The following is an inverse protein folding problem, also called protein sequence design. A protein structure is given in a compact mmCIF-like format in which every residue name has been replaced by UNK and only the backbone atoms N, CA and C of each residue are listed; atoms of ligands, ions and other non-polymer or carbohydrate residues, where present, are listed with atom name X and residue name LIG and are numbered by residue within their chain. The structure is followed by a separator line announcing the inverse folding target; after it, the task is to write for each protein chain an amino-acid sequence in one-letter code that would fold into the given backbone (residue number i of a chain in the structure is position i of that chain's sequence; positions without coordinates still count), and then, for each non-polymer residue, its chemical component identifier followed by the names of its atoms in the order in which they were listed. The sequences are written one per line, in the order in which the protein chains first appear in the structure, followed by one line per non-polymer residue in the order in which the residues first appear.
data_IF_055410915111
#
_entry.id   IF_055410915111
#
_cell.length_a   1.000
_cell.length_b   1.000
_cell.length_c   1.000
_cell.angle_alpha   90.00
_cell.angle_beta   90.00
_cell.angle_gamma   90.00
#
_symmetry.space_group_name_H-M   'P 1'
#
loop_
_entity.id
_entity.type
_entity.pdbx_description
1 polymer ?
#
# COMPACT_ATOMS: atom_id res chain seq x y z
N UNK A 1 -16.26 45.58 -66.56
CA UNK A 1 -15.92 45.73 -65.69
C UNK A 1 -15.48 45.08 -64.69
N UNK A 2 -14.10 45.86 -63.89
CA UNK A 2 -13.60 45.05 -63.29
C UNK A 2 -13.81 44.48 -62.05
N UNK A 3 -13.15 43.89 -61.24
CA UNK A 3 -13.23 43.47 -59.69
C UNK A 3 -14.15 42.86 -59.29
N UNK A 4 -14.33 41.95 -58.42
CA UNK A 4 -12.60 41.49 -57.35
C UNK A 4 -12.72 40.26 -56.64
N UNK A 5 -11.77 39.23 -56.46
CA UNK A 5 -11.43 38.18 -55.40
C UNK A 5 -12.45 38.17 -54.25
N UNK A 6 -13.02 37.06 -53.78
CA UNK A 6 -12.89 36.48 -52.93
C UNK A 6 -13.04 34.75 -53.07
N UNK A 7 -11.32 34.24 -52.02
CA UNK A 7 -11.39 32.96 -52.03
C UNK A 7 -12.00 32.83 -50.41
N UNK A 8 -12.80 31.65 -50.35
CA UNK A 8 -13.06 31.00 -49.04
C UNK A 8 -13.09 29.59 -49.23
N UNK A 9 -11.55 29.05 -48.41
CA UNK A 9 -11.37 27.95 -48.03
C UNK A 9 -12.10 27.07 -47.54
N UNK A 10 -12.98 26.08 -47.35
CA UNK A 10 -13.44 25.46 -46.38
C UNK A 10 -12.93 23.67 -45.94
N UNK A 11 -12.51 24.31 -44.86
CA UNK A 11 -11.30 23.01 -44.55
C UNK A 11 -12.44 21.94 -44.19
N UNK A 12 -11.79 20.34 -44.97
CA UNK A 12 -12.25 19.31 -44.07
C UNK A 12 -11.65 18.92 -42.95
N UNK A 13 -12.43 18.48 -42.13
CA UNK A 13 -12.45 18.25 -41.23
C UNK A 13 -12.11 16.78 -40.50
N UNK A 14 -11.00 16.22 -40.58
CA UNK A 14 -10.28 15.23 -40.21
C UNK A 14 -11.40 14.88 -38.78
N UNK A 15 -11.85 14.32 -38.64
CA UNK A 15 -12.49 13.89 -37.25
C UNK A 15 -11.01 12.38 -37.00
N UNK A 16 -10.22 12.93 -36.23
CA UNK A 16 -9.31 11.70 -35.35
C UNK A 16 -10.15 11.46 -33.94
N UNK A 17 -10.75 10.35 -34.64
CA UNK A 17 -10.92 9.06 -34.07
C UNK A 17 -9.78 8.77 -32.72
N UNK A 18 -9.99 9.98 -31.47
CA UNK A 18 -9.26 9.42 -30.72
C UNK A 18 -9.37 8.20 -29.73
N UNK A 19 -8.95 7.31 -30.60
CA UNK A 19 -8.55 5.57 -29.73
C UNK A 19 -8.24 5.79 -28.24
N UNK A 20 -8.96 6.41 -27.17
CA UNK A 20 -8.64 6.49 -26.30
C UNK A 20 -7.99 4.40 -25.71
N UNK A 21 -6.65 4.54 -25.92
CA UNK A 21 -6.00 3.31 -25.21
C UNK A 21 -6.61 3.03 -23.88
N UNK A 22 -7.55 2.10 -23.59
CA UNK A 22 -7.92 1.92 -22.65
C UNK A 22 -6.77 1.09 -21.43
N UNK A 23 -6.18 1.76 -21.07
CA UNK A 23 -5.39 1.32 -20.24
C UNK A 23 -5.88 0.38 -19.24
N UNK A 24 -5.41 -0.99 -19.41
CA UNK A 24 -5.73 -1.91 -18.74
C UNK A 24 -5.53 -1.67 -17.39
N UNK A 25 -6.34 -1.52 -16.22
CA UNK A 25 -5.73 -0.96 -15.08
C UNK A 25 -5.18 -2.71 -14.61
N UNK A 26 -3.61 -2.31 -14.26
CA UNK A 26 -2.81 -2.89 -13.67
C UNK A 26 -3.14 -3.76 -12.11
N UNK A 27 -3.52 -4.73 -12.22
CA UNK A 27 -4.43 -5.09 -10.98
C UNK A 27 -3.42 -5.46 -10.13
N UNK A 28 -3.08 -5.24 -8.44
CA UNK A 28 -2.25 -6.07 -7.95
C UNK A 28 -1.94 -7.62 -7.84
N UNK A 29 -0.97 -8.45 -8.26
CA UNK A 29 -0.65 -9.62 -8.20
C UNK A 29 -0.12 -10.36 -6.93
N UNK A 30 -0.72 -11.64 -6.59
CA UNK A 30 -0.31 -12.11 -5.24
C UNK A 30 0.76 -11.86 -4.91
N UNK A 31 1.30 -11.81 -3.81
CA UNK A 31 2.65 -11.08 -3.44
C UNK A 31 3.36 -12.79 -2.64
N UNK A 32 2.85 -13.77 -2.67
CA UNK A 32 3.08 -15.11 -2.08
C UNK A 32 4.50 -15.60 -1.91
N UNK A 33 5.13 -15.67 -2.80
CA UNK A 33 6.53 -15.52 -3.60
C UNK A 33 7.60 -14.76 -3.17
N UNK A 34 7.06 -13.64 -2.84
CA UNK A 34 8.28 -12.22 -2.01
C UNK A 34 8.27 -12.32 -0.85
N UNK A 35 6.97 -12.87 -0.13
CA UNK A 35 7.07 -13.07 1.45
C UNK A 35 6.04 -13.83 2.15
N UNK A 36 5.93 -13.79 3.46
CA UNK A 36 4.81 -14.60 4.06
C UNK A 36 4.76 -14.12 5.30
N UNK A 37 2.95 -13.95 5.25
CA UNK A 37 2.41 -12.89 6.29
C UNK A 37 2.98 -14.37 7.89
N UNK A 38 3.17 -13.77 8.83
CA UNK A 38 3.55 -15.11 9.94
C UNK A 38 2.11 -14.47 10.85
N UNK A 39 2.08 -13.58 10.98
CA UNK A 39 0.87 -13.20 11.90
C UNK A 39 0.71 -11.27 11.94
N UNK A 40 -0.40 -11.39 12.08
CA UNK A 40 -1.63 -9.73 12.18
C UNK A 40 -2.10 -9.64 13.65
N UNK A 41 -1.19 -8.53 13.97
CA UNK A 41 -1.91 -8.22 15.52
C UNK A 41 -2.67 -6.48 15.22
N UNK A 42 -3.86 -6.60 16.34
CA UNK A 42 -4.34 -5.10 16.35
C UNK A 42 -4.05 -4.50 17.85
N UNK A 43 -3.96 -3.66 18.25
CA UNK A 43 -3.87 -3.15 19.54
C UNK A 43 -4.73 -1.54 19.67
N UNK A 44 -5.96 -1.90 20.75
CA UNK A 44 -6.13 -0.33 20.65
C UNK A 44 -5.34 0.32 21.93
N UNK A 45 -5.67 1.15 21.88
CA UNK A 45 -5.14 2.26 23.36
C UNK A 45 -6.49 3.31 23.40
N UNK A 46 -6.96 3.58 24.69
CA UNK A 46 -7.71 4.22 24.97
C UNK A 46 -7.00 4.90 25.83
N UNK A 47 -7.50 6.69 25.79
CA UNK A 47 -7.26 7.49 26.29
C UNK A 47 -7.73 7.51 27.94
N UNK A 48 -7.19 8.28 28.78
CA UNK A 48 -7.67 8.36 30.12
C UNK A 48 -8.13 9.46 29.97
N UNK A 49 -8.00 10.66 29.39
CA UNK A 49 -8.97 11.80 29.08
C UNK A 49 -10.04 11.54 28.91
N UNK A 50 -11.32 12.38 29.51
CA UNK A 50 -12.72 12.11 29.21
C UNK A 50 -12.51 12.97 27.58
N UNK A 51 -13.33 12.00 26.50
CA UNK A 51 -13.46 13.09 25.32
C UNK A 51 -12.52 12.59 23.92
N UNK A 52 -11.46 12.10 24.38
CA UNK A 52 -10.02 11.76 23.05
C UNK A 52 -10.59 10.47 22.79
N UNK A 53 -10.66 10.79 21.47
CA UNK A 53 -10.95 9.05 20.55
C UNK A 53 -9.62 8.20 21.28
N UNK A 54 -9.92 7.13 21.10
CA UNK A 54 -9.36 5.75 20.76
C UNK A 54 -8.51 5.55 19.62
N UNK A 55 -7.16 5.41 19.45
CA UNK A 55 -6.56 4.92 18.50
C UNK A 55 -5.99 3.41 18.58
N UNK A 56 -6.10 2.88 17.22
CA UNK A 56 -5.40 1.59 16.82
C UNK A 56 -4.76 1.67 15.87
N UNK A 57 -3.67 0.69 16.60
CA UNK A 57 -2.47 -0.37 16.22
C UNK A 57 -2.22 -1.33 14.99
N UNK A 58 -1.45 -1.59 14.32
CA UNK A 58 -1.77 -2.90 13.54
C UNK A 58 0.23 -2.91 13.63
N UNK A 59 0.01 -4.28 14.07
CA UNK A 59 1.40 -5.18 13.69
C UNK A 59 1.26 -6.35 12.74
N UNK A 60 2.22 -6.41 12.25
CA UNK A 60 2.27 -7.86 11.10
C UNK A 60 3.51 -8.05 11.05
N UNK A 61 4.00 -9.63 11.15
CA UNK A 61 5.43 -10.03 11.62
C UNK A 61 5.29 -10.56 10.16
N UNK A 62 6.03 -10.42 8.92
CA UNK A 62 6.24 -10.80 7.77
C UNK A 62 7.52 -11.58 7.73
N UNK A 63 7.77 -12.79 7.29
CA UNK A 63 9.21 -13.32 6.55
C UNK A 63 9.39 -12.47 5.14
N UNK A 64 10.41 -12.08 4.25
CA UNK A 64 10.83 -11.78 3.08
C UNK A 64 11.32 -13.02 2.86
N UNK A 65 11.02 -13.54 1.30
CA UNK A 65 11.67 -14.60 0.83
C UNK A 65 12.51 -13.93 -0.86
N UNK A 66 11.83 -13.02 -1.00
CA UNK A 66 12.53 -12.52 -2.41
C UNK A 66 13.87 -11.78 -2.20
N UNK A 67 14.51 -12.22 -3.32
CA UNK A 67 16.48 -11.97 -3.67
C UNK A 67 16.36 -10.33 -3.84
N UNK A 68 14.89 -9.88 -4.55
CA UNK A 68 14.67 -8.00 -4.48
C UNK A 68 14.52 -7.61 -3.11
N UNK A 69 15.13 -6.41 -3.15
CA UNK A 69 14.94 -5.80 -2.26
C UNK A 69 13.13 -4.59 -2.28
N UNK A 70 12.43 -4.65 -1.27
CA UNK A 70 10.80 -4.22 -1.01
C UNK A 70 11.28 -2.63 -1.27
N UNK A 71 10.30 -1.80 -1.71
CA UNK A 71 10.60 -0.67 -1.99
C UNK A 71 9.65 0.08 -1.11
N UNK A 72 8.76 -0.15 -0.73
CA UNK A 72 7.62 0.28 -0.29
C UNK A 72 6.46 -0.67 1.07
N UNK A 73 5.90 -0.65 1.81
CA UNK A 73 4.80 -1.22 2.26
C UNK A 73 3.50 -0.62 2.63
N UNK A 74 2.69 -0.78 2.55
CA UNK A 74 1.34 -0.26 3.09
C UNK A 74 0.46 -1.45 3.51
N UNK A 75 -0.41 -1.05 4.53
CA UNK A 75 -1.44 -1.44 4.69
C UNK A 75 -3.22 -1.33 4.72
N UNK A 76 -3.69 -1.70 3.95
CA UNK A 76 -5.06 -1.48 3.86
C UNK A 76 -5.99 -2.32 4.37
N UNK A 77 -6.62 -1.84 5.53
CA UNK A 77 -7.42 -1.58 6.00
C UNK A 77 -9.10 -1.75 4.97
N UNK A 78 -10.01 -1.55 6.17
CA UNK A 78 -11.53 -1.96 5.32
C UNK A 78 -11.69 -0.70 4.83
N UNK A 79 -11.63 0.66 5.70
CA UNK A 79 -11.70 1.50 5.05
C UNK A 79 -10.49 3.06 5.58
N UNK A 80 -9.00 2.35 5.15
CA UNK A 80 -7.87 2.75 5.67
C UNK A 80 -6.58 2.70 5.06
N UNK A 81 -5.97 3.24 4.49
CA UNK A 81 -4.55 3.24 3.61
C UNK A 81 -3.74 3.63 3.93
N UNK A 82 -2.44 2.72 4.73
CA UNK A 82 -1.53 3.09 5.34
C UNK A 82 -0.47 3.19 5.36
N UNK A 83 1.02 4.01 5.13
CA UNK A 83 2.02 3.26 4.97
C UNK A 83 2.78 2.42 6.32
N UNK A 84 3.88 1.54 5.95
CA UNK A 84 3.91 0.53 7.16
C UNK A 84 5.81 0.91 7.54
N UNK A 85 5.71 1.38 8.73
CA UNK A 85 6.90 1.65 9.41
C UNK A 85 7.80 0.14 9.26
N UNK A 86 8.89 0.04 9.15
CA UNK A 86 9.00 -1.86 8.90
C UNK A 86 10.61 -1.63 9.96
N UNK A 87 10.76 -2.56 10.71
CA UNK A 87 11.33 -3.13 11.96
C UNK A 87 12.21 -4.48 11.55
N UNK A 88 13.30 -4.38 12.00
CA UNK A 88 13.75 -5.89 11.90
C UNK A 88 13.17 -6.83 12.95
N UNK A 89 13.00 -7.46 12.51
CA UNK A 89 11.83 -8.63 13.35
C UNK A 89 13.13 -9.71 14.14
N UNK A 90 13.61 -10.25 15.17
CA UNK A 90 14.09 -11.32 15.70
C UNK A 90 13.24 -12.59 16.55
N UNK A 91 12.62 -13.78 15.79
CA UNK A 91 11.62 -14.10 16.74
C UNK A 91 12.00 -14.79 18.53
N UNK A 92 11.21 -14.97 19.01
CA UNK A 92 11.78 -14.89 20.56
C UNK A 92 12.31 -13.34 21.35
N UNK A 93 12.53 -12.50 20.67
CA UNK A 93 12.93 -11.55 21.31
C UNK A 93 11.18 -10.50 22.07
N UNK A 94 11.10 -10.51 22.66
CA UNK A 94 10.13 -9.06 23.70
C UNK A 94 9.68 -7.69 23.08
N UNK A 95 10.96 -7.42 22.24
CA UNK A 95 10.96 -6.01 21.84
C UNK A 95 11.19 -6.04 20.58
N UNK A 96 10.48 -5.10 19.42
CA UNK A 96 10.44 -5.06 18.18
C UNK A 96 11.87 -4.28 18.22
N UNK A 97 12.94 -4.99 17.06
CA UNK A 97 14.08 -4.51 16.88
C UNK A 97 14.13 -3.08 16.00
N UNK A 98 15.23 -2.60 15.72
CA UNK A 98 15.19 -1.17 15.23
C UNK A 98 14.84 -1.14 14.26
N UNK A 99 13.97 0.21 13.64
CA UNK A 99 13.88 0.20 12.18
C UNK A 99 14.77 0.62 11.31
N UNK A 100 14.64 -0.36 9.93
CA UNK A 100 15.66 -0.72 9.03
C UNK A 100 15.53 0.18 7.53
N UNK A 101 15.83 0.74 6.86
CA UNK A 101 15.81 1.00 5.56
C UNK A 101 15.37 -0.19 5.00
N UNK A 102 14.62 -0.14 3.99
CA UNK A 102 14.01 -0.99 2.95
C UNK A 102 15.35 -1.83 2.07
N UNK A 103 16.09 -0.84 1.85
CA UNK A 103 17.82 -0.95 1.03
C UNK A 103 18.12 -2.39 1.67
N UNK A 104 18.17 -2.90 3.30
CA UNK A 104 18.51 -3.41 4.27
C UNK A 104 17.68 -4.66 3.93
N UNK A 105 16.54 -4.83 4.07
CA UNK A 105 15.62 -5.60 3.76
C UNK A 105 16.36 -7.19 2.77
N UNK A 106 17.10 -8.19 3.22
CA UNK A 106 17.71 -9.72 2.80
C UNK A 106 16.34 -10.81 2.25
N UNK A 107 16.88 -11.71 1.82
CA UNK A 107 16.27 -13.03 1.65
C UNK A 107 16.04 -13.30 3.25
N UNK A 108 15.23 -14.45 3.47
CA UNK A 108 14.72 -14.50 4.85
C UNK A 108 14.76 -13.16 6.14
N UNK A 109 14.72 -12.44 5.50
CA UNK A 109 14.90 -11.77 6.75
C UNK A 109 13.64 -11.18 7.70
N UNK A 110 13.19 -11.70 8.64
CA UNK A 110 11.79 -11.40 9.26
C UNK A 110 11.57 -9.79 9.99
N UNK A 111 10.66 -9.09 9.32
CA UNK A 111 10.10 -7.65 9.16
C UNK A 111 9.01 -7.59 10.33
N UNK A 112 9.11 -6.98 10.89
CA UNK A 112 7.61 -6.19 11.71
C UNK A 112 7.01 -4.69 10.98
N UNK A 113 6.30 -4.94 10.49
CA UNK A 113 5.51 -3.42 9.97
C UNK A 113 4.89 -3.38 10.86
N UNK A 114 4.45 -1.83 11.22
CA UNK A 114 3.57 -1.32 11.91
C UNK A 114 3.05 -0.21 11.29
N UNK A 115 1.98 -0.30 10.70
CA UNK A 115 1.00 0.78 9.90
C UNK A 115 0.74 2.04 10.95
N UNK A 116 1.15 3.17 10.21
CA UNK A 116 1.12 4.66 11.02
C UNK A 116 0.01 5.16 10.48
N UNK A 117 -0.70 5.62 11.81
CA UNK A 117 -2.05 6.60 11.88
C UNK A 117 -1.55 7.53 11.50
N UNK A 118 -2.99 8.38 10.69
CA UNK A 118 -2.93 9.78 10.17
C UNK A 118 -2.56 9.94 9.14
N UNK A 119 -1.65 8.91 8.54
CA UNK A 119 -0.73 9.12 6.84
C UNK A 119 -1.87 8.30 6.27
N UNK A 120 -2.98 8.84 5.87
CA UNK A 120 -3.95 8.68 4.81
C UNK A 120 -3.18 9.10 3.26
N UNK A 121 -2.75 8.21 2.36
CA UNK A 121 -2.26 8.25 1.39
C UNK A 121 -3.68 7.90 0.58
N UNK A 122 -3.77 8.83 -0.49
CA UNK A 122 -4.74 8.11 -1.84
C UNK A 122 -4.14 6.71 -2.01
N UNK A 123 -5.32 5.63 -2.45
CA UNK A 123 -4.66 4.37 -2.38
C UNK A 123 -4.51 4.65 -3.96
N UNK A 124 -3.35 4.01 -4.45
CA UNK A 124 -3.19 3.96 -6.24
C UNK A 124 -4.30 3.03 -7.22
N UNK A 125 -4.93 4.16 -7.99
CA UNK A 125 -5.84 3.50 -8.67
C UNK A 125 -5.89 2.39 -9.10
N UNK A 126 -4.20 1.80 -9.52
CA UNK A 126 -4.00 0.54 -10.21
C UNK A 126 -4.16 -1.12 -8.95
N UNK A 127 -4.20 -0.59 -7.59
CA UNK A 127 -4.87 -1.52 -6.58
C UNK A 127 -6.42 -0.96 -6.09
N UNK A 128 -6.92 -0.02 -6.24
CA UNK A 128 -7.97 0.67 -5.96
C UNK A 128 -9.06 -0.58 -5.50
N UNK A 129 -9.55 -1.52 -6.60
CA UNK A 129 -10.05 -2.80 -6.98
C UNK A 129 -9.71 -3.81 -6.19
N UNK A 130 -8.83 -3.77 -5.18
CA UNK A 130 -8.25 -4.81 -4.72
C UNK A 130 -9.39 -5.12 -3.61
N UNK A 131 -10.21 -5.61 -3.58
CA UNK A 131 -11.17 -6.01 -2.26
C UNK A 131 -10.02 -6.13 -0.59
N UNK A 132 -10.74 -5.95 0.40
CA UNK A 132 -10.24 -6.58 1.20
C UNK A 132 -8.86 -6.12 2.37
N UNK A 133 -8.90 -6.96 3.42
CA UNK A 133 -7.89 -6.47 4.08
C UNK A 133 -5.98 -7.46 3.33
N UNK A 134 -5.14 -6.36 3.36
CA UNK A 134 -4.06 -6.64 2.73
C UNK A 134 -2.64 -6.03 2.72
N UNK A 135 -1.93 -6.58 3.18
CA UNK A 135 -0.57 -5.44 3.19
C UNK A 135 0.32 -5.09 1.36
N UNK A 136 0.34 -3.90 1.15
CA UNK A 136 0.97 -3.72 -0.37
C UNK A 136 2.02 -3.44 -0.33
N UNK A 137 2.57 -4.27 -1.37
CA UNK A 137 4.06 -3.55 -1.58
C UNK A 137 4.78 -3.63 -2.96
N UNK A 138 5.94 -2.71 -3.68
CA UNK A 138 6.61 -2.77 -4.84
C UNK A 138 8.10 -3.61 -4.68
N UNK A 139 8.90 -4.08 -5.80
CA UNK A 139 9.92 -4.43 -6.09
C UNK A 139 10.74 -3.23 -6.88
N UNK A 140 12.05 -3.35 -7.25
CA UNK A 140 12.49 -2.44 -8.54
C UNK A 140 11.80 -3.15 -9.56
N UNK A 141 11.89 -4.29 -9.65
CA UNK A 141 11.51 -5.42 -10.96
C UNK A 141 9.75 -5.20 -10.84
N UNK A 142 9.15 -5.27 -9.97
CA UNK A 142 7.43 -6.10 -9.43
C UNK A 142 6.56 -4.65 -9.61
N UNK A 143 5.54 -4.58 -10.81
CA UNK A 143 4.12 -4.20 -10.17
C UNK A 143 4.00 -4.36 -9.07
N UNK A 144 2.50 -3.47 -8.62
CA UNK A 144 1.81 -3.90 -7.26
C UNK A 144 1.60 -5.28 -7.34
N UNK A 145 2.22 -5.87 -5.04
CA UNK A 145 2.05 -7.26 -4.80
C UNK A 145 1.06 -6.90 -3.88
N UNK A 146 0.29 -7.91 -3.57
CA UNK A 146 -0.74 -7.98 -2.38
C UNK A 146 -0.68 -8.94 -1.62
N UNK A 147 -0.52 -9.27 0.08
CA UNK A 147 -0.30 -10.05 0.84
C UNK A 147 -2.04 -10.21 1.49
N UNK A 148 -3.23 -11.00 1.19
CA UNK A 148 -3.93 -10.97 1.66
C UNK A 148 -3.69 -11.04 3.88
N UNK A 149 -4.41 -10.52 4.17
CA UNK A 149 -4.69 -10.91 5.99
C UNK A 149 -6.38 -10.89 6.29
N UNK A 150 -6.42 -12.37 6.31
CA UNK A 150 -7.06 -12.99 6.46
C UNK A 150 -7.81 -13.18 7.96
N UNK A 151 -6.77 -12.82 8.64
CA UNK A 151 -7.20 -13.11 10.38
C UNK A 151 -6.26 -11.71 11.01
N UNK A 152 -6.66 -10.98 11.93
CA UNK A 152 -5.99 -10.43 12.63
C UNK A 152 -6.66 -10.48 14.40
N UNK A 153 -5.90 -10.73 15.11
CA UNK A 153 -5.34 -11.09 16.45
C UNK A 153 -5.73 -10.02 17.52
N UNK A 154 -6.70 -9.42 18.05
CA UNK A 154 -7.14 -8.60 18.96
C UNK A 154 -5.88 -8.88 20.10
N UNK A 155 -4.87 -7.67 20.32
CA UNK A 155 -4.32 -7.86 21.58
C UNK A 155 -5.28 -7.05 22.91
N UNK A 156 -5.23 -7.27 23.85
CA UNK A 156 -5.74 -6.45 25.13
C UNK A 156 -5.22 -4.70 25.19
N UNK A 157 -6.43 -4.30 25.44
CA UNK A 157 -7.05 -2.76 25.05
C UNK A 157 -5.63 -2.20 26.03
N UNK A 158 -4.44 -0.92 25.96
CA UNK A 158 -3.99 -0.19 26.56
C UNK A 158 -4.55 1.00 26.95
N UNK A 159 -4.85 1.08 28.16
CA UNK A 159 -5.41 2.12 28.86
C UNK A 159 -4.17 3.23 29.00
N UNK A 160 -4.34 4.16 28.46
CA UNK A 160 -3.34 5.37 28.50
C UNK A 160 -3.31 6.55 29.17
N UNK A 161 -2.13 6.64 30.07
CA UNK A 161 -2.57 7.72 31.27
C UNK A 161 -3.32 8.90 30.97
#
# INVERSE_FOLDING_TARGET
MNMRYFALIIASVFILSSATAQEKQKTAKSGKSYATLVSATMQRTIPGMKGAQPSVRYDFILKWKSKQVPETFFWRGDNVWMNCLVKAYKPGKKEPGEEIGLDKVKRNTCLQLTGIPGGKFPIPEEIQNTKGQAIFFKTATSGWRYLPVTSITKKKDIIAP
#
